data_IF_135659087849
#
_entry.id   IF_135659087849
#
_cell.length_a   1.000
_cell.length_b   1.000
_cell.length_c   1.000
_cell.angle_alpha   90.00
_cell.angle_beta   90.00
_cell.angle_gamma   90.00
#
_symmetry.space_group_name_H-M   'P 1'
#
loop_
_entity.id
_entity.type
_entity.pdbx_description
1 polymer ?
#
# COMPACT_ATOMS: atom_id res chain seq x y z
N UNK A 1 -6.80 20.67 -0.11
CA UNK A 1 -6.09 19.50 0.99
C UNK A 1 -5.92 17.96 0.34
N UNK A 2 -5.47 16.99 0.57
CA UNK A 2 -4.67 15.85 0.08
C UNK A 2 -4.92 14.89 0.52
N UNK A 3 -5.56 13.93 0.50
CA UNK A 3 -5.27 12.86 0.77
C UNK A 3 -4.69 11.53 0.41
N UNK A 4 -3.74 11.03 1.31
CA UNK A 4 -2.22 9.50 0.89
C UNK A 4 -3.29 8.20 1.32
N UNK A 5 -2.96 7.36 0.27
CA UNK A 5 -3.47 6.21 0.37
C UNK A 5 -2.54 5.37 -0.27
N UNK A 6 -1.94 4.36 0.44
CA UNK A 6 -1.48 3.38 0.41
C UNK A 6 -1.87 2.35 -0.40
N UNK A 7 -1.23 1.95 -1.36
CA UNK A 7 -2.09 0.72 -2.65
C UNK A 7 -0.79 -0.28 -2.71
N UNK A 8 -1.04 -1.70 -2.48
CA UNK A 8 -0.36 -2.31 -2.28
C UNK A 8 -0.10 -3.77 -2.88
N UNK A 9 0.74 -4.61 -3.32
CA UNK A 9 0.42 -5.81 -3.94
C UNK A 9 1.18 -6.98 -2.75
N UNK A 10 0.81 -7.78 -2.01
CA UNK A 10 1.32 -9.12 -1.48
C UNK A 10 1.47 -10.06 -1.91
N UNK A 11 2.52 -10.19 -2.63
CA UNK A 11 2.95 -11.83 -3.03
C UNK A 11 3.38 -12.56 -1.96
N UNK A 12 3.79 -13.99 -2.43
CA UNK A 12 4.42 -14.92 -1.51
C UNK A 12 5.87 -14.28 -1.14
N UNK A 13 6.43 -14.63 -1.95
CA UNK A 13 7.72 -13.80 -1.94
C UNK A 13 8.26 -12.38 -1.55
N UNK A 14 7.66 -11.57 -1.87
CA UNK A 14 7.59 -9.71 -1.64
C UNK A 14 6.12 -9.24 -1.78
N UNK A 15 6.56 -7.52 -0.84
CA UNK A 15 5.23 -6.92 -0.75
C UNK A 15 6.20 -5.70 -1.68
N UNK A 16 4.74 -5.30 -2.03
CA UNK A 16 4.98 -4.20 -2.65
C UNK A 16 4.44 -3.15 -2.62
N UNK A 17 4.63 -1.60 -2.48
CA UNK A 17 3.64 -0.77 -1.16
C UNK A 17 4.13 0.28 -2.20
N UNK A 18 3.19 0.99 -1.76
CA UNK A 18 3.07 2.73 -2.88
C UNK A 18 2.09 3.77 -1.89
N UNK A 19 2.96 4.94 -1.88
CA UNK A 19 1.82 5.98 -1.28
C UNK A 19 1.86 6.70 -2.23
N UNK A 20 0.08 6.78 -2.33
CA UNK A 20 -0.06 8.14 -3.27
C UNK A 20 -1.25 9.30 -2.74
N UNK A 21 -0.66 10.29 -2.92
CA UNK A 21 -1.29 11.89 -2.74
C UNK A 21 -2.41 12.11 -3.49
N UNK A 22 -3.49 11.83 -3.41
CA UNK A 22 -4.91 12.14 -4.29
C UNK A 22 -5.39 13.76 -3.47
N UNK A 23 -5.53 14.39 -4.57
CA UNK A 23 -6.50 15.82 -4.45
C UNK A 23 -7.59 15.48 -4.00
N UNK A 24 -8.35 15.69 -3.25
CA UNK A 24 -9.31 15.96 -2.13
C UNK A 24 -10.59 16.95 -2.81
N UNK A 25 -9.83 17.59 -4.05
CA UNK A 25 -10.66 18.41 -5.27
C UNK A 25 -11.26 17.94 -6.47
N UNK A 26 -11.16 16.70 -6.40
CA UNK A 26 -11.17 15.02 -7.07
C UNK A 26 -12.69 14.79 -6.79
N UNK A 27 -13.89 15.66 -7.15
CA UNK A 27 -15.22 15.04 -6.87
C UNK A 27 -15.74 14.30 -8.18
N UNK A 28 -15.10 14.32 -8.97
CA UNK A 28 -15.48 13.68 -10.59
C UNK A 28 -15.24 12.14 -10.65
N UNK A 29 -15.70 11.51 -10.35
CA UNK A 29 -15.39 9.80 -10.60
C UNK A 29 -14.69 10.13 -12.23
N UNK A 30 -12.94 9.53 -11.99
CA UNK A 30 -12.22 9.25 -13.21
C UNK A 30 -13.27 8.72 -14.57
N UNK A 31 -12.96 8.63 -15.54
CA UNK A 31 -13.68 8.03 -16.52
C UNK A 31 -13.00 6.85 -16.80
N UNK A 32 -13.60 5.75 -17.51
CA UNK A 32 -13.30 4.86 -17.88
C UNK A 32 -11.34 4.43 -18.27
N UNK A 33 -11.41 5.76 -18.98
CA UNK A 33 -9.67 5.72 -20.16
C UNK A 33 -9.02 6.99 -19.64
N UNK A 34 -9.19 7.57 -18.32
CA UNK A 34 -7.94 8.53 -17.53
C UNK A 34 -7.36 8.03 -16.38
N UNK A 35 -6.24 8.28 -16.22
CA UNK A 35 -5.68 7.86 -15.41
C UNK A 35 -5.94 7.92 -14.02
N UNK A 36 -5.95 7.39 -13.05
CA UNK A 36 -6.15 7.29 -11.47
C UNK A 36 -5.75 8.89 -11.11
N UNK A 37 -6.65 9.68 -10.43
CA UNK A 37 -6.13 11.42 -10.36
C UNK A 37 -4.80 10.53 -8.88
N UNK A 38 -3.86 11.50 -8.91
CA UNK A 38 -2.81 10.93 -7.89
C UNK A 38 -1.32 11.04 -8.77
N UNK A 39 -0.97 11.80 -7.28
CA UNK A 39 0.85 11.27 -7.49
C UNK A 39 1.43 10.71 -6.33
N UNK A 40 2.19 9.88 -6.93
CA UNK A 40 3.17 8.40 -6.69
C UNK A 40 4.03 9.29 -5.81
N UNK A 41 4.21 9.46 -4.25
CA UNK A 41 4.75 9.99 -3.28
C UNK A 41 6.02 9.18 -3.37
N UNK A 42 5.60 8.20 -2.60
CA UNK A 42 6.80 7.07 -2.47
C UNK A 42 6.50 5.53 -2.72
N UNK A 43 7.44 4.43 -3.22
CA UNK A 43 7.11 3.15 -3.98
C UNK A 43 8.61 3.04 -2.93
N UNK A 44 8.25 1.48 -2.44
CA UNK A 44 9.12 0.27 -2.15
C UNK A 44 8.55 -0.93 -2.13
N UNK A 45 9.44 -1.91 -2.33
CA UNK A 45 9.50 -3.53 -2.37
C UNK A 45 10.66 -4.18 -1.25
N UNK A 46 10.06 -5.06 -0.27
CA UNK A 46 10.39 -5.34 0.44
C UNK A 46 10.75 -7.25 -0.07
N UNK A 47 11.49 -7.67 0.81
CA UNK A 47 11.52 -8.86 0.53
C UNK A 47 10.96 -10.03 1.52
N UNK A 48 9.53 -10.52 1.64
CA UNK A 48 8.76 -10.89 2.68
C UNK A 48 9.88 -12.05 3.66
N UNK A 49 10.65 -12.81 3.15
CA UNK A 49 11.69 -13.23 4.47
C UNK A 49 12.45 -12.82 5.23
N UNK A 50 12.55 -11.03 5.05
CA UNK A 50 12.92 -10.36 5.97
C UNK A 50 12.18 -9.91 7.17
N UNK A 51 10.69 -10.24 7.24
CA UNK A 51 9.70 -9.65 7.52
C UNK A 51 9.22 -10.80 8.51
N UNK A 52 9.04 -10.85 9.55
CA UNK A 52 7.87 -12.05 10.36
C UNK A 52 6.55 -11.92 10.44
N UNK A 53 6.01 -10.69 9.60
CA UNK A 53 4.18 -10.58 9.53
C UNK A 53 4.56 -9.60 8.45
N UNK A 54 3.00 -9.36 8.14
CA UNK A 54 2.39 -8.23 6.89
C UNK A 54 2.81 -6.89 7.92
N UNK A 55 2.39 -6.90 8.96
CA UNK A 55 2.37 -5.27 9.71
C UNK A 55 3.48 -4.81 10.19
N UNK A 56 4.39 -5.64 10.40
CA UNK A 56 6.28 -5.35 10.58
C UNK A 56 6.43 -4.19 9.01
N UNK A 57 5.95 -5.03 7.85
CA UNK A 57 6.67 -4.02 6.17
C UNK A 57 5.75 -2.95 6.40
N UNK A 58 4.45 -2.62 7.01
CA UNK A 58 4.08 -1.59 6.45
C UNK A 58 4.12 -0.48 7.66
N UNK A 59 4.18 -0.53 8.72
CA UNK A 59 5.39 -0.24 10.14
C UNK A 59 6.63 0.57 9.29
N UNK A 60 7.42 -0.28 8.94
CA UNK A 60 8.48 -0.16 7.83
C UNK A 60 8.43 1.10 6.68
N UNK A 61 7.47 0.73 5.60
CA UNK A 61 6.86 1.90 4.88
C UNK A 61 6.54 2.69 5.12
N UNK A 62 5.63 3.11 6.22
CA UNK A 62 5.37 4.72 7.00
C UNK A 62 6.26 5.09 7.61
N UNK A 63 7.60 4.37 8.23
CA UNK A 63 8.01 5.53 8.60
C UNK A 63 9.60 5.62 7.47
N UNK A 64 9.61 4.89 6.76
CA UNK A 64 10.57 5.46 5.55
C UNK A 64 9.88 6.03 4.93
N UNK A 65 8.39 6.46 4.03
CA UNK A 65 7.86 7.46 3.63
C UNK A 65 7.87 8.94 4.39
N UNK A 66 8.39 8.71 5.54
CA UNK A 66 8.71 9.94 6.15
C UNK A 66 7.09 10.91 6.31
N UNK A 67 5.97 10.40 6.34
CA UNK A 67 5.07 11.04 6.15
C UNK A 67 4.22 11.48 7.23
N UNK A 68 4.74 12.65 7.61
CA UNK A 68 3.58 12.72 8.96
C UNK A 68 2.08 12.68 9.15
N UNK A 69 1.74 12.43 7.85
CA UNK A 69 -0.29 12.36 7.94
C UNK A 69 0.07 11.21 7.69
N UNK A 70 -0.85 10.63 8.59
CA UNK A 70 -1.47 9.14 8.42
C UNK A 70 -2.16 8.89 7.02
N UNK A 71 -1.96 8.04 6.49
CA UNK A 71 -2.83 7.44 5.30
C UNK A 71 -4.40 7.35 5.90
N UNK A 72 -5.05 7.97 4.74
CA UNK A 72 -6.78 7.69 4.98
C UNK A 72 -7.55 6.21 4.73
N UNK A 73 -6.18 5.61 3.91
CA UNK A 73 -7.08 4.68 3.15
C UNK A 73 -5.98 3.50 3.17
N UNK A 74 -6.26 2.16 2.36
CA UNK A 74 -4.73 1.38 1.91
C UNK A 74 -5.82 0.39 1.06
N UNK A 75 -5.55 -0.39 0.21
CA UNK A 75 -5.74 -1.20 -0.77
C UNK A 75 -5.02 -2.13 -1.37
N UNK A 76 -5.14 -3.48 -0.79
CA UNK A 76 -4.14 -4.32 -0.64
C UNK A 76 -4.43 -5.38 -1.58
N UNK A 77 -3.61 -6.13 -2.60
CA UNK A 77 -4.07 -6.93 -3.64
C UNK A 77 -3.03 -8.40 -2.61
N UNK A 78 -3.63 -9.10 -2.67
CA UNK A 78 -3.32 -10.25 -1.67
C UNK A 78 -2.58 -11.73 -2.21
N UNK A 79 -1.73 -12.29 -2.27
CA UNK A 79 -1.78 -13.36 -2.80
C UNK A 79 -2.19 -14.97 -2.19
N UNK A 80 -3.20 -14.50 -0.77
CA UNK A 80 -3.15 -15.88 -0.15
C UNK A 80 -4.35 -15.19 0.62
N UNK A 81 -4.96 -15.87 1.45
CA UNK A 81 -5.90 -15.62 2.95
C UNK A 81 -5.04 -14.81 3.67
N UNK A 82 -5.75 -13.65 4.11
CA UNK A 82 -5.46 -13.08 5.24
C UNK A 82 -6.36 -13.35 6.43
N UNK A 83 -5.58 -13.76 7.55
CA UNK A 83 -6.32 -14.70 9.42
C UNK A 83 -5.87 -13.09 9.89
N UNK A 84 -6.46 -12.31 10.66
CA UNK A 84 -6.52 -11.42 11.73
C UNK A 84 -5.14 -10.73 11.66
N UNK A 85 -5.48 -10.00 10.22
CA UNK A 85 -4.19 -8.98 9.60
C UNK A 85 -2.81 -9.64 9.37
N UNK A 86 -3.03 -11.05 9.49
CA UNK A 86 -1.54 -11.54 8.93
C UNK A 86 -1.92 -12.06 7.98
N UNK A 87 -0.91 -11.76 6.57
CA UNK A 87 -0.85 -12.62 5.28
C UNK A 87 -0.66 -13.99 5.44
N UNK A 88 -1.47 -15.47 5.33
CA UNK A 88 -1.17 -16.78 5.12
C UNK A 88 -0.81 -17.15 4.08
N UNK A 89 0.97 -16.67 3.84
CA UNK A 89 1.61 -16.87 2.40
C UNK A 89 1.77 -18.32 2.90
N UNK A 90 1.79 -19.42 2.09
CA UNK A 90 2.48 -20.71 2.56
C UNK A 90 3.49 -20.88 2.66
N UNK A 91 4.33 -20.91 3.45
CA UNK A 91 5.80 -21.34 3.38
C UNK A 91 5.61 -22.92 3.00
N UNK A 92 6.27 -23.16 2.30
CA UNK A 92 6.51 -24.88 1.64
C UNK A 92 7.65 -24.81 2.00
#
# INVERSE_FOLDING_TARGET
MSDLIIVGDCGGTNTRLSLWEIPTSFTDKPKRTEKAPGTLVFDKKYLNEKHTDFVSVVKLFIEESSSSTTPMAACLACAGPIINNTGICNQE
#
